data_IF_570457692773
#
_entry.id   IF_570457692773
#
_cell.length_a   1.000
_cell.length_b   1.000
_cell.length_c   1.000
_cell.angle_alpha   90.00
_cell.angle_beta   90.00
_cell.angle_gamma   90.00
#
_symmetry.space_group_name_H-M   'P 1'
#
loop_
_entity.id
_entity.type
_entity.pdbx_description
1 polymer ?
#
# COMPACT_ATOMS: atom_id res chain seq x y z
N UNK A 1 0.52 -13.38 -2.41
CA UNK A 1 0.58 -12.08 -1.97
C UNK A 1 1.35 -12.28 -0.28
N UNK A 2 -0.21 -13.01 0.03
CA UNK A 2 0.03 -13.59 1.70
C UNK A 2 1.21 -14.01 2.18
N UNK A 3 1.66 -14.69 1.36
CA UNK A 3 3.06 -15.86 1.99
C UNK A 3 4.19 -14.72 1.98
N UNK A 4 4.20 -13.61 0.67
CA UNK A 4 5.62 -13.00 1.21
C UNK A 4 5.05 -11.96 2.13
N UNK A 5 3.98 -11.10 2.74
CA UNK A 5 3.93 -10.31 3.59
C UNK A 5 4.28 -11.05 5.08
N UNK A 6 3.56 -13.01 4.98
CA UNK A 6 4.02 -13.46 6.40
C UNK A 6 5.32 -13.87 6.05
N UNK A 7 6.23 -13.39 6.32
CA UNK A 7 7.47 -14.16 5.81
C UNK A 7 7.54 -15.69 5.20
N UNK A 8 6.66 -16.27 5.00
CA UNK A 8 6.85 -17.65 4.41
C UNK A 8 7.57 -17.68 3.17
N UNK A 9 7.75 -16.20 1.97
CA UNK A 9 8.40 -16.38 1.11
C UNK A 9 9.35 -15.09 1.28
N UNK A 10 10.73 -15.46 1.57
CA UNK A 10 11.66 -14.07 1.35
C UNK A 10 12.15 -13.53 0.12
N UNK A 11 12.66 -12.66 0.21
CA UNK A 11 13.41 -12.05 -1.04
C UNK A 11 14.54 -12.97 -1.31
N UNK A 12 14.63 -13.31 -2.81
CA UNK A 12 15.56 -14.01 -3.49
C UNK A 12 15.03 -15.49 -3.27
N UNK A 13 13.91 -15.57 -2.58
CA UNK A 13 13.03 -17.47 -2.94
C UNK A 13 12.27 -16.94 -4.00
N UNK A 14 12.62 -18.93 -4.53
CA UNK A 14 12.30 -19.43 -5.88
C UNK A 14 10.75 -19.34 -5.80
N UNK A 15 9.96 -19.12 -6.59
CA UNK A 15 8.70 -19.06 -6.61
C UNK A 15 8.19 -19.96 -7.49
N UNK A 16 7.88 -21.13 -7.60
CA UNK A 16 7.51 -22.65 -8.67
C UNK A 16 6.05 -22.38 -8.56
N UNK A 17 5.46 -22.15 -9.98
CA UNK A 17 4.04 -22.31 -10.45
C UNK A 17 3.84 -23.66 -10.22
N UNK A 18 4.25 -24.96 -9.87
CA UNK A 18 3.91 -26.36 -9.80
C UNK A 18 4.28 -26.38 -8.47
N UNK A 19 4.40 -25.96 -7.36
CA UNK A 19 4.46 -26.21 -6.00
C UNK A 19 2.82 -25.45 -5.33
N UNK A 20 3.08 -24.02 -6.54
CA UNK A 20 1.55 -22.83 -6.09
C UNK A 20 0.50 -23.49 -5.97
N UNK A 21 0.20 -24.55 -7.35
CA UNK A 21 -0.55 -25.19 -7.88
C UNK A 21 -0.96 -26.07 -7.14
N UNK A 22 -0.08 -27.24 -6.21
CA UNK A 22 -0.24 -27.91 -5.50
C UNK A 22 -0.58 -28.01 -4.39
N UNK A 23 -0.48 -26.55 -3.73
CA UNK A 23 -0.42 -26.06 -2.36
C UNK A 23 -1.86 -25.42 -2.30
N UNK A 24 -2.34 -24.79 -3.39
CA UNK A 24 -3.25 -23.90 -3.45
C UNK A 24 -4.67 -24.78 -4.14
N UNK A 25 -4.77 -26.41 -4.32
CA UNK A 25 -5.81 -27.19 -5.36
C UNK A 25 -5.63 -26.46 -6.38
N UNK A 26 -4.97 -26.00 -7.84
CA UNK A 26 -5.34 -25.21 -8.54
C UNK A 26 -4.75 -25.91 -9.99
N UNK A 27 -5.49 -25.78 -11.23
CA UNK A 27 -4.27 -25.74 -11.92
C UNK A 27 -3.55 -24.53 -12.41
N UNK A 28 -2.22 -25.24 -12.98
CA UNK A 28 -1.14 -24.33 -13.29
C UNK A 28 -1.57 -23.35 -14.16
N UNK A 29 -2.35 -23.12 -14.61
CA UNK A 29 -2.53 -21.69 -15.61
C UNK A 29 -2.99 -20.63 -15.04
N UNK A 30 -4.09 -20.20 -14.29
CA UNK A 30 -4.04 -19.29 -13.29
C UNK A 30 -3.13 -18.73 -12.17
N UNK A 31 -2.66 -19.46 -11.88
CA UNK A 31 -1.53 -19.62 -10.95
C UNK A 31 0.08 -19.17 -11.72
N UNK A 32 -0.13 -19.27 -13.09
CA UNK A 32 0.70 -18.35 -14.33
C UNK A 32 0.83 -16.78 -13.99
N UNK A 33 -0.79 -17.10 -14.78
CA UNK A 33 -1.41 -15.61 -15.16
C UNK A 33 -0.95 -14.89 -13.31
N UNK A 34 -1.54 -15.28 -12.50
CA UNK A 34 -1.16 -14.66 -11.47
C UNK A 34 0.25 -14.40 -10.96
N UNK A 35 0.70 -15.18 -11.18
CA UNK A 35 2.71 -14.76 -11.13
C UNK A 35 3.37 -13.96 -11.98
N UNK A 36 2.60 -13.63 -13.27
CA UNK A 36 2.89 -12.54 -14.51
C UNK A 36 2.43 -11.27 -14.27
N UNK A 37 1.16 -11.18 -13.35
CA UNK A 37 0.70 -9.89 -12.52
C UNK A 37 1.70 -9.67 -11.38
N UNK A 38 2.08 -10.67 -10.76
CA UNK A 38 2.68 -10.30 -9.94
C UNK A 38 4.56 -9.57 -10.34
N UNK A 39 4.98 -10.22 -11.52
CA UNK A 39 6.36 -9.86 -12.28
C UNK A 39 5.54 -8.17 -12.30
N UNK A 40 4.82 -8.21 -12.90
CA UNK A 40 4.36 -6.71 -14.06
C UNK A 40 4.39 -5.94 -12.51
N UNK A 41 4.04 -5.99 -11.67
CA UNK A 41 3.95 -5.40 -10.21
C UNK A 41 4.88 -5.27 -9.70
N UNK A 42 6.27 -5.84 -9.91
CA UNK A 42 7.77 -5.59 -9.26
C UNK A 42 7.78 -6.36 -8.29
N UNK A 43 6.67 -7.49 -8.17
CA UNK A 43 7.03 -7.93 -6.55
C UNK A 43 7.49 -9.51 -6.84
N UNK A 44 7.46 -10.03 -8.33
CA UNK A 44 8.27 -11.07 -8.51
C UNK A 44 9.27 -10.67 -9.45
N UNK A 45 10.22 -11.18 -9.70
CA UNK A 45 11.27 -11.02 -10.98
C UNK A 45 11.71 -12.23 -11.59
N UNK A 46 11.63 -12.06 -12.90
CA UNK A 46 12.09 -13.62 -13.60
C UNK A 46 13.85 -13.18 -13.71
N UNK A 47 14.39 -14.26 -13.40
CA UNK A 47 15.68 -14.45 -13.76
C UNK A 47 15.99 -15.65 -15.46
N UNK A 48 17.13 -15.91 -15.55
CA UNK A 48 17.10 -16.51 -17.11
C UNK A 48 16.58 -18.35 -16.71
N UNK A 49 16.55 -18.22 -15.34
CA UNK A 49 16.32 -19.99 -15.02
C UNK A 49 14.98 -20.28 -14.40
N UNK A 50 14.37 -18.84 -13.72
CA UNK A 50 13.12 -18.89 -12.22
C UNK A 50 13.25 -17.99 -12.48
N UNK A 51 11.40 -17.87 -11.32
CA UNK A 51 11.07 -16.78 -10.46
C UNK A 51 11.51 -16.49 -9.12
N UNK A 52 12.03 -15.00 -8.80
CA UNK A 52 12.20 -15.13 -7.40
C UNK A 52 11.21 -13.95 -6.62
N UNK A 53 11.44 -14.34 -5.05
CA UNK A 53 10.76 -12.80 -4.77
C UNK A 53 11.98 -11.64 -5.06
N UNK A 54 11.47 -10.76 -5.77
CA UNK A 54 12.18 -9.86 -6.30
C UNK A 54 12.99 -9.03 -4.96
N UNK A 55 14.20 -8.85 -4.26
CA UNK A 55 14.47 -8.01 -3.50
C UNK A 55 14.24 -6.65 -3.31
N UNK A 56 13.78 -5.86 -2.41
CA UNK A 56 14.10 -4.44 -2.31
C UNK A 56 15.24 -3.92 -1.51
N UNK A 57 15.47 -3.17 -2.45
CA UNK A 57 17.11 -2.36 -2.29
C UNK A 57 16.50 -0.76 -1.86
N UNK A 58 17.23 -0.39 -0.84
CA UNK A 58 17.06 1.22 -0.64
C UNK A 58 16.65 1.78 -1.46
N UNK A 59 17.37 1.73 -2.65
CA UNK A 59 16.74 2.86 -4.15
C UNK A 59 15.28 2.57 -4.44
N UNK A 60 14.76 1.13 -3.91
CA UNK A 60 13.70 0.70 -4.76
C UNK A 60 12.60 1.78 -3.67
N UNK A 61 12.96 1.27 -2.04
CA UNK A 61 12.26 2.28 -0.96
C UNK A 61 11.88 3.84 -1.62
N UNK A 62 13.65 4.49 -1.45
CA UNK A 62 13.53 5.79 -1.83
C UNK A 62 12.61 6.01 -3.07
N UNK A 63 12.62 5.82 -4.21
CA UNK A 63 11.79 5.74 -5.60
C UNK A 63 10.44 5.44 -5.47
N UNK A 64 10.30 4.13 -4.78
CA UNK A 64 8.79 4.31 -4.66
C UNK A 64 8.04 5.31 -3.61
N UNK A 65 8.62 5.94 -2.43
CA UNK A 65 8.36 6.58 -1.40
C UNK A 65 8.30 7.98 -1.92
N UNK A 66 9.41 8.98 -3.25
CA UNK A 66 9.06 10.06 -4.07
C UNK A 66 8.24 9.90 -4.83
N UNK A 67 7.43 8.69 -5.02
CA UNK A 67 6.23 8.80 -6.34
C UNK A 67 5.01 9.02 -5.41
N UNK A 68 5.25 8.04 -4.33
CA UNK A 68 3.87 8.31 -3.49
C UNK A 68 3.90 9.88 -2.86
N UNK A 69 4.74 10.26 -2.14
CA UNK A 69 4.72 11.53 -1.57
C UNK A 69 4.73 12.70 -3.05
N UNK A 70 5.12 12.52 -4.22
CA UNK A 70 4.03 13.86 -5.24
C UNK A 70 3.46 13.38 -5.15
N UNK A 71 2.66 11.90 -5.59
CA UNK A 71 0.69 11.95 -5.83
C UNK A 71 -0.11 12.63 -4.67
N UNK A 72 0.84 12.05 -3.24
CA UNK A 72 -0.35 12.77 -2.29
C UNK A 72 -0.14 14.15 -2.40
N UNK A 73 0.90 14.97 -2.46
CA UNK A 73 0.99 16.45 -2.67
C UNK A 73 0.02 16.94 -3.66
N UNK A 74 0.39 16.25 -4.80
CA UNK A 74 -0.20 17.21 -5.38
C UNK A 74 -1.94 17.18 -5.61
N UNK A 75 -2.29 15.78 -4.93
CA UNK A 75 -4.15 15.13 -5.06
C UNK A 75 -4.44 16.35 -3.94
N UNK A 76 -3.72 16.45 -2.67
CA UNK A 76 -3.84 17.70 -1.55
C UNK A 76 -3.94 18.74 -1.96
N UNK A 77 -3.00 19.57 -2.46
CA UNK A 77 -3.13 20.62 -3.38
C UNK A 77 -4.64 20.79 -4.34
N UNK A 78 -4.80 19.45 -5.11
CA UNK A 78 -6.20 19.74 -5.88
C UNK A 78 -7.29 20.04 -4.63
N UNK A 79 -7.34 19.05 -4.15
CA UNK A 79 -8.21 19.81 -2.45
C UNK A 79 -8.87 20.72 -2.23
N UNK A 80 -7.51 21.20 -1.81
CA UNK A 80 -7.66 22.58 -1.44
C UNK A 80 -7.69 23.88 -2.52
N UNK A 81 -7.32 23.71 -3.78
CA UNK A 81 -7.46 24.79 -4.63
C UNK A 81 -8.91 24.52 -5.25
N UNK A 82 -9.82 23.26 -5.39
CA UNK A 82 -11.36 23.33 -4.99
C UNK A 82 -11.92 24.44 -3.75
N UNK A 83 -11.42 24.54 -2.91
CA UNK A 83 -12.11 24.71 -1.61
C UNK A 83 -11.83 24.04 -0.41
N UNK A 84 -11.46 22.53 -0.58
CA UNK A 84 -11.11 22.04 0.24
C UNK A 84 -12.08 20.36 -0.36
N UNK A 85 -12.36 19.72 1.44
CA UNK A 85 -12.96 18.32 0.94
C UNK A 85 -14.44 18.85 1.37
N UNK A 86 -15.45 18.06 1.15
CA UNK A 86 -16.42 18.40 0.94
C UNK A 86 -16.83 17.30 2.40
N UNK A 87 -18.20 17.77 2.85
CA UNK A 87 -18.46 17.09 4.03
C UNK A 87 -18.86 15.57 4.24
N UNK A 88 -19.32 15.02 3.48
CA UNK A 88 -18.97 13.80 2.63
C UNK A 88 -17.62 12.99 3.06
N UNK A 89 -16.56 13.95 2.28
CA UNK A 89 -15.18 13.77 1.54
C UNK A 89 -14.73 13.39 3.69
N UNK A 90 -14.76 14.45 3.79
CA UNK A 90 -14.57 14.69 5.44
C UNK A 90 -14.75 13.96 6.31
N UNK A 91 -15.97 13.38 6.17
CA UNK A 91 -16.91 12.43 7.37
C UNK A 91 -16.07 10.83 6.64
N UNK A 92 -15.73 10.75 5.25
CA UNK A 92 -15.42 9.19 5.45
C UNK A 92 -13.87 9.64 5.78
N UNK A 93 -12.64 10.37 5.24
CA UNK A 93 -11.73 10.59 5.60
C UNK A 93 -11.70 10.64 7.63
N UNK A 94 -12.48 11.00 8.18
CA UNK A 94 -12.25 11.21 9.67
C UNK A 94 -12.70 9.67 9.77
N UNK A 95 -13.80 9.14 9.47
CA UNK A 95 -14.16 7.94 9.55
C UNK A 95 -12.90 6.57 9.82
N UNK A 96 -11.88 6.58 8.44
CA UNK A 96 -10.74 5.87 8.00
C UNK A 96 -9.88 5.89 9.17
N UNK A 97 -9.52 7.65 9.76
CA UNK A 97 -8.37 7.94 10.82
C UNK A 97 -8.86 7.44 11.87
N UNK A 98 -9.97 7.22 12.25
CA UNK A 98 -10.86 6.58 13.74
C UNK A 98 -10.41 5.39 13.87
N UNK A 99 -10.81 4.81 12.65
CA UNK A 99 -10.87 2.90 12.45
C UNK A 99 -9.72 2.89 13.05
N UNK A 100 -8.45 3.32 12.13
CA UNK A 100 -6.92 3.66 12.32
C UNK A 100 -6.59 3.59 13.79
N UNK A 101 -7.37 4.48 14.11
CA UNK A 101 -6.49 5.17 16.11
C UNK A 101 -7.03 3.98 16.62
N UNK A 102 -8.28 3.50 16.59
CA UNK A 102 -8.96 2.43 17.44
C UNK A 102 -8.38 0.98 17.23
N UNK A 103 -7.42 0.29 16.20
CA UNK A 103 -6.81 -0.67 16.01
C UNK A 103 -5.61 -0.56 16.40
N UNK A 104 -4.63 0.49 16.47
CA UNK A 104 -3.56 1.09 17.17
C UNK A 104 -4.00 0.63 18.80
N UNK A 105 -5.10 1.43 19.39
CA UNK A 105 -5.07 0.82 20.84
C UNK A 105 -6.15 -0.59 21.34
N UNK A 106 -6.74 -0.97 20.07
CA UNK A 106 -6.59 -2.24 20.27
C UNK A 106 -6.00 -3.13 19.89
N UNK A 107 -4.75 -2.98 19.31
CA UNK A 107 -3.14 -3.94 18.72
C UNK A 107 -4.28 -4.86 17.99
N UNK A 108 -5.04 -4.17 16.76
CA UNK A 108 -5.33 -4.87 15.73
C UNK A 108 -4.61 -4.80 14.55
N UNK A 109 -3.32 -5.75 14.21
CA UNK A 109 -2.09 -5.44 13.50
C UNK A 109 -2.70 -5.57 12.29
N UNK A 110 -3.77 -6.28 11.56
CA UNK A 110 -4.08 -6.53 10.12
C UNK A 110 -5.13 -5.33 10.10
N UNK A 111 -5.74 -4.75 10.32
CA UNK A 111 -6.66 -3.71 10.52
C UNK A 111 -6.26 -2.31 10.49
N UNK A 112 -4.91 -2.11 11.56
CA UNK A 112 -4.02 -1.19 11.44
C UNK A 112 -3.53 -1.09 9.97
N UNK A 113 -3.01 -2.28 9.32
CA UNK A 113 -2.45 -2.04 7.96
C UNK A 113 -3.18 -1.70 7.14
N UNK A 114 -4.44 -2.40 6.88
CA UNK A 114 -5.35 -1.86 5.97
C UNK A 114 -5.99 -0.76 5.75
N UNK A 115 -6.24 -0.17 7.04
CA UNK A 115 -6.50 1.52 7.78
C UNK A 115 -5.36 2.54 6.83
N UNK A 116 -4.03 2.10 7.38
CA UNK A 116 -3.12 3.42 7.58
C UNK A 116 -2.83 3.16 6.01
N UNK A 117 -3.39 1.96 5.08
CA UNK A 117 -3.46 2.19 3.51
C UNK A 117 -3.86 2.68 2.71
N UNK A 118 -5.34 3.11 3.51
CA UNK A 118 -6.57 3.27 3.12
C UNK A 118 -6.76 4.64 2.97
N UNK A 119 -6.01 5.49 3.65
CA UNK A 119 -5.91 6.93 4.26
C UNK A 119 -5.24 7.70 3.22
N UNK A 120 -3.84 7.78 2.85
CA UNK A 120 -3.76 8.04 1.56
C UNK A 120 -3.74 7.76 0.22
N UNK A 121 -4.43 6.36 -0.11
CA UNK A 121 -5.46 5.98 -1.18
C UNK A 121 -6.67 7.06 -1.27
N UNK A 122 -6.89 7.44 0.11
CA UNK A 122 -8.48 8.15 -0.09
C UNK A 122 -8.24 9.73 -0.95
N UNK A 123 -7.04 9.92 -0.17
CA UNK A 123 -6.82 11.69 -0.61
C UNK A 123 -6.31 11.65 -1.86
N UNK A 124 -6.20 10.46 -2.81
CA UNK A 124 -5.45 10.52 -4.21
C UNK A 124 -7.14 10.56 -4.81
N UNK A 125 -7.67 9.59 -4.64
CA UNK A 125 -9.04 9.51 -5.41
C UNK A 125 -9.81 10.79 -4.85
N UNK A 126 -9.68 11.60 -4.15
CA UNK A 126 -10.48 12.52 -3.65
C UNK A 126 -9.54 14.48 -4.47
N UNK A 127 -8.56 13.87 -4.57
CA UNK A 127 -7.63 14.62 -6.00
C UNK A 127 -8.52 14.75 -7.20
N UNK A 128 -9.14 13.80 -7.07
CA UNK A 128 -9.78 13.84 -8.55
C UNK A 128 -9.44 13.33 -10.10
N UNK A 129 -8.09 13.45 -9.82
CA UNK A 129 -6.91 13.01 -11.36
C UNK A 129 -6.94 11.51 -10.92
N UNK A 130 -7.72 11.20 -12.17
CA UNK A 130 -7.67 9.84 -12.78
C UNK A 130 -6.51 8.68 -13.03
N UNK A 131 -5.71 10.21 -13.97
CA UNK A 131 -4.68 9.57 -13.98
C UNK A 131 -3.65 9.45 -13.04
N UNK A 132 -3.48 10.00 -12.02
CA UNK A 132 -2.88 9.91 -10.88
C UNK A 132 -3.31 8.79 -9.92
N UNK A 133 -4.28 9.13 -9.74
CA UNK A 133 -5.13 7.74 -9.19
C UNK A 133 -4.78 5.97 -9.77
N UNK A 134 -4.83 6.15 -11.48
CA UNK A 134 -4.35 5.01 -12.00
C UNK A 134 -2.74 4.32 -11.45
N UNK A 135 -2.16 5.60 -12.19
CA UNK A 135 -0.56 5.85 -11.72
C UNK A 135 -0.58 4.84 -9.81
N UNK A 136 -0.86 5.53 -8.85
CA UNK A 136 -1.10 5.52 -7.66
C UNK A 136 -1.43 3.26 -7.56
N UNK A 137 -2.09 3.17 -8.59
CA UNK A 137 -2.69 1.57 -8.22
C UNK A 137 -1.39 0.51 -9.00
N UNK A 138 -0.59 1.50 -9.68
CA UNK A 138 0.49 0.65 -10.25
C UNK A 138 1.48 -0.13 -9.11
N UNK A 139 1.69 1.24 -8.33
CA UNK A 139 2.14 0.94 -7.08
C UNK A 139 1.92 0.38 -5.73
N UNK A 140 0.76 -0.32 -5.54
CA UNK A 140 -0.03 -0.16 -4.60
C UNK A 140 0.96 -1.28 -4.03
N UNK A 141 0.70 -2.68 -4.70
CA UNK A 141 1.26 -3.85 -3.77
C UNK A 141 2.74 -3.52 -2.90
N UNK A 142 3.36 -3.01 -4.25
CA UNK A 142 4.84 -2.89 -3.68
C UNK A 142 5.26 -1.56 -2.47
N UNK A 143 3.54 -0.52 -2.63
CA UNK A 143 4.07 0.50 -1.17
C UNK A 143 3.30 -0.88 0.19
N UNK A 144 2.28 -1.57 -0.58
CA UNK A 144 2.03 -2.27 0.77
C UNK A 144 3.20 -3.57 1.02
N UNK A 145 3.84 -3.81 0.39
CA UNK A 145 4.60 -4.72 0.75
C UNK A 145 6.33 -3.96 1.83
N UNK A 146 6.21 -2.15 1.21
CA UNK A 146 7.11 -1.38 2.11
C UNK A 146 6.32 -1.47 3.49
N UNK A 147 5.21 -1.25 3.33
CA UNK A 147 4.37 -0.82 5.05
C UNK A 147 4.64 -2.16 5.61
N UNK A 148 4.24 -3.27 5.22
CA UNK A 148 4.42 -4.21 6.01
C UNK A 148 5.87 -4.28 6.59
N UNK A 149 7.24 -3.94 6.08
CA UNK A 149 8.30 -4.13 6.51
C UNK A 149 8.67 -3.15 7.23
N UNK A 150 7.95 -2.21 7.71
CA UNK A 150 8.06 -0.71 8.53
C UNK A 150 7.27 -0.96 9.72
N UNK A 151 5.71 -1.58 9.64
CA UNK A 151 5.13 -1.83 10.72
C UNK A 151 5.40 -2.65 11.78
N UNK A 152 6.80 -2.61 12.22
CA UNK A 152 7.14 -3.61 12.79
C UNK A 152 7.16 -3.02 14.32
N UNK A 153 6.99 -2.15 14.57
CA UNK A 153 7.21 -1.21 16.25
C UNK A 153 5.64 -0.62 16.53
N UNK A 154 5.58 -0.81 17.82
CA UNK A 154 4.17 0.20 18.44
C UNK A 154 4.46 1.43 18.19
N UNK A 155 5.65 1.87 17.96
CA UNK A 155 6.14 3.38 18.27
C UNK A 155 5.50 4.21 16.72
N UNK A 156 5.97 3.13 15.86
CA UNK A 156 5.68 3.52 14.25
C UNK A 156 4.10 3.71 14.25
N UNK A 157 2.94 2.87 14.22
CA UNK A 157 2.01 2.94 14.57
C UNK A 157 1.16 4.03 15.34
N UNK A 158 1.66 4.52 16.53
CA UNK A 158 1.37 5.95 16.90
C UNK A 158 1.77 6.70 16.43
N UNK A 159 2.91 6.97 15.90
CA UNK A 159 3.53 8.43 14.62
C UNK A 159 2.42 8.35 13.60
N UNK A 160 2.28 7.13 13.23
CA UNK A 160 0.68 7.42 11.71
C UNK A 160 -0.10 7.85 12.11
N UNK A 161 -0.91 7.37 13.20
CA UNK A 161 -2.39 8.18 13.51
C UNK A 161 -1.59 9.70 14.25
N UNK A 162 -0.63 10.18 14.12
CA UNK A 162 -0.50 11.65 14.73
C UNK A 162 -0.56 12.41 13.38
N UNK A 163 0.57 11.68 12.54
CA UNK A 163 0.57 12.18 10.68
C UNK A 163 -0.50 12.30 10.15
N UNK A 164 -1.94 11.41 10.19
CA UNK A 164 -2.81 11.18 9.38
C UNK A 164 -3.53 11.97 10.28
N UNK A 165 -3.70 12.42 11.53
CA UNK A 165 -4.34 13.19 11.94
C UNK A 165 -3.74 15.13 11.69
N UNK A 166 -2.71 15.48 11.57
CA UNK A 166 -2.13 16.45 11.11
C UNK A 166 -2.59 16.44 9.70
N UNK A 167 -2.67 15.84 8.89
CA UNK A 167 -3.14 15.89 7.11
C UNK A 167 -4.50 16.11 7.22
N UNK A 168 -5.40 15.74 8.25
CA UNK A 168 -6.78 15.70 8.33
C UNK A 168 -6.70 17.27 8.67
N UNK A 169 -6.62 17.64 10.01
CA UNK A 169 -6.47 19.30 10.49
C UNK A 169 -6.33 20.33 9.03
N UNK A 170 -5.18 19.88 8.72
CA UNK A 170 -4.82 20.40 7.40
C UNK A 170 -5.62 20.75 6.14
N UNK A 171 -6.21 19.32 5.89
CA UNK A 171 -7.42 19.47 4.86
C UNK A 171 -8.61 20.25 4.97
N UNK A 172 -8.97 20.25 6.11
CA UNK A 172 -10.56 20.51 6.81
C UNK A 172 -10.08 21.72 7.63
N UNK A 173 -9.01 22.55 7.38
CA UNK A 173 -8.98 23.59 8.44
C UNK A 173 -8.67 24.47 7.60
N UNK A 174 -8.87 24.58 5.90
CA UNK A 174 -8.71 25.89 5.25
C UNK A 174 -10.22 26.53 4.93
#
# INVERSE_FOLDING_TARGET
>A
MNKINNYELLSGDVVSDAELSGELGMSRTPVREAMLQLINDGILQRTATRVVVRPLTLTDIHEILEIREALEIASAGRILRRGGLTDGEQALLRSIHEQLRRSVQEKQFDENFSQDARFPQTIIEFGGNLRMLAISKTFDRQVQRLRFLSMVTPERYTGTVAEHQAILDALCGG
#
